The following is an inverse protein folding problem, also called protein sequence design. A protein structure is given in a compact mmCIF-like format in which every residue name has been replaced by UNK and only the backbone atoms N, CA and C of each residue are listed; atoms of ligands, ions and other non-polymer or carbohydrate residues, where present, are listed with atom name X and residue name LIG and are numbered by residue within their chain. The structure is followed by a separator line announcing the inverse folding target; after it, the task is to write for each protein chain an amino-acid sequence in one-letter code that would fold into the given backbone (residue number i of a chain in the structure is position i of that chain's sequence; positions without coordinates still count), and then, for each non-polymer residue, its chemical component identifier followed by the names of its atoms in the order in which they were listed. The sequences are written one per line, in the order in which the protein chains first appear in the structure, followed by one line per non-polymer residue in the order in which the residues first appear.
data_IF_818156765070
#
_entry.id   IF_818156765070
#
_cell.length_a   1.000
_cell.length_b   1.000
_cell.length_c   1.000
_cell.angle_alpha   90.00
_cell.angle_beta   90.00
_cell.angle_gamma   90.00
#
_symmetry.space_group_name_H-M   'P 1'
#
loop_
_entity.id
_entity.type
_entity.pdbx_description
1 polymer ?
#
# COMPACT_ATOMS: atom_id res chain seq x y z
N UNK A 1 -9.66 -9.65 -16.98
CA UNK A 1 -8.84 -8.42 -16.59
C UNK A 1 -8.02 -9.40 -16.13
N UNK A 2 -6.78 -9.04 -16.05
CA UNK A 2 -5.57 -9.18 -15.51
C UNK A 2 -5.35 -9.36 -14.07
N UNK A 3 -4.71 -9.88 -13.18
CA UNK A 3 -4.15 -9.66 -12.16
C UNK A 3 -3.34 -9.33 -11.97
N UNK A 4 -3.05 -8.14 -11.06
CA UNK A 4 -1.81 -7.66 -10.62
C UNK A 4 -0.81 -8.72 -10.09
N UNK A 5 0.55 -8.48 -10.66
CA UNK A 5 1.82 -9.28 -10.53
C UNK A 5 2.89 -8.47 -9.99
N UNK A 6 2.60 -7.38 -9.71
CA UNK A 6 3.93 -6.14 -9.26
C UNK A 6 4.55 -6.48 -8.17
N UNK A 7 4.99 -5.58 -7.57
CA UNK A 7 5.65 -5.30 -6.12
C UNK A 7 4.61 -5.40 -4.91
N UNK A 8 4.21 -5.88 -4.40
CA UNK A 8 2.67 -5.80 -3.41
C UNK A 8 3.25 -5.07 -2.14
N UNK A 9 4.87 -4.93 -1.27
CA UNK A 9 5.01 -4.44 -0.93
C UNK A 9 4.42 -2.40 -1.19
N UNK A 10 4.77 -2.08 -2.10
CA UNK A 10 4.16 -0.85 -2.49
C UNK A 10 3.46 -0.71 -2.48
N UNK A 11 2.10 -1.46 -2.95
CA UNK A 11 0.77 -1.59 -2.71
C UNK A 11 0.55 -1.12 -1.16
N UNK A 12 1.14 -1.79 0.19
CA UNK A 12 0.78 -2.11 1.43
C UNK A 12 1.51 -0.44 1.98
N UNK A 13 2.51 0.21 1.53
CA UNK A 13 2.87 0.94 1.74
C UNK A 13 2.39 2.53 1.35
N UNK A 14 1.83 2.12 -0.18
CA UNK A 14 0.79 2.81 -0.45
C UNK A 14 -0.55 3.48 0.51
N UNK A 15 -1.00 2.52 0.79
CA UNK A 15 -2.08 2.55 1.93
C UNK A 15 -1.83 3.07 3.02
N UNK A 16 -0.48 2.76 3.34
CA UNK A 16 0.15 3.08 4.75
C UNK A 16 -0.46 2.04 6.31
N UNK A 17 -0.77 0.65 5.11
CA UNK A 17 -0.96 -0.50 6.28
C UNK A 17 -0.83 -1.60 6.26
N UNK A 18 -0.93 -2.56 6.67
CA UNK A 18 -0.57 -4.46 5.84
C UNK A 18 -2.00 -4.51 5.29
N UNK A 19 -1.76 -5.46 4.52
CA UNK A 19 -2.83 -5.54 3.58
C UNK A 19 -2.78 -7.24 3.76
N UNK A 20 -1.98 -7.64 4.27
CA UNK A 20 -2.09 -9.10 4.81
C UNK A 20 -1.43 -10.35 3.10
N UNK A 21 -0.72 -9.22 2.33
CA UNK A 21 -0.59 -9.66 1.25
C UNK A 21 0.69 -10.86 0.89
N UNK A 22 1.51 -10.78 2.19
CA UNK A 22 2.89 -11.38 2.82
C UNK A 22 2.52 -11.86 4.10
N UNK A 23 3.27 -13.03 4.07
CA UNK A 23 3.69 -14.16 4.82
C UNK A 23 4.03 -13.08 5.61
N UNK A 24 3.40 -13.69 7.31
CA UNK A 24 3.96 -12.91 8.56
C UNK A 24 5.98 -13.67 9.08
N UNK A 25 6.90 -12.94 9.26
CA UNK A 25 7.75 -14.10 9.20
C UNK A 25 8.74 -13.68 8.40
N UNK A 26 8.22 -13.01 7.26
CA UNK A 26 9.32 -13.42 5.88
C UNK A 26 9.96 -11.81 6.15
N UNK A 27 11.37 -12.39 5.35
CA UNK A 27 12.00 -11.30 5.07
C UNK A 27 11.46 -9.95 4.23
N UNK A 28 10.48 -10.15 3.65
CA UNK A 28 9.43 -9.24 2.64
C UNK A 28 8.71 -8.69 3.44
N UNK A 29 7.90 -9.29 4.74
CA UNK A 29 7.43 -8.92 5.92
C UNK A 29 7.94 -7.58 6.17
N UNK A 30 9.17 -7.99 7.02
CA UNK A 30 9.68 -7.57 7.99
C UNK A 30 10.42 -5.89 7.25
N UNK A 31 10.80 -6.28 5.71
CA UNK A 31 11.32 -5.25 5.13
C UNK A 31 9.91 -4.05 4.33
N UNK A 32 8.56 -4.58 4.97
CA UNK A 32 7.63 -4.16 4.86
C UNK A 32 7.28 -3.14 5.93
N UNK A 33 7.21 -3.61 6.98
CA UNK A 33 7.02 -2.72 8.88
C UNK A 33 8.10 -2.00 8.96
N UNK A 34 9.37 -1.73 8.00
CA UNK A 34 10.71 -0.98 8.29
C UNK A 34 10.22 0.14 7.69
N UNK A 35 9.41 0.13 6.27
CA UNK A 35 8.88 1.53 5.41
C UNK A 35 7.31 1.87 5.11
N UNK A 36 6.57 1.05 6.08
CA UNK A 36 5.16 1.22 6.15
C UNK A 36 4.42 2.52 6.36
N UNK A 37 5.45 3.52 6.97
CA UNK A 37 5.12 4.62 7.32
C UNK A 37 5.40 6.01 6.43
N UNK A 38 6.48 5.29 5.11
CA UNK A 38 7.07 6.16 4.01
C UNK A 38 6.17 5.48 2.72
N UNK A 39 6.00 7.18 2.04
CA UNK A 39 5.10 6.42 0.73
C UNK A 39 5.91 5.65 0.19
N UNK A 40 5.52 5.38 -1.10
CA UNK A 40 6.32 4.77 -2.67
C UNK A 40 6.55 5.78 -3.36
N UNK A 41 7.83 5.61 -3.97
CA UNK A 41 8.35 6.72 -4.88
C UNK A 41 9.30 8.29 -4.26
N UNK A 42 10.04 9.22 -5.26
CA UNK A 42 10.72 9.49 -4.87
C UNK A 42 9.98 10.87 -3.74
N UNK A 43 8.77 11.52 -4.02
CA UNK A 43 7.53 12.38 -3.19
C UNK A 43 7.70 11.71 -1.68
N UNK A 44 7.83 10.45 -1.62
CA UNK A 44 7.18 9.56 -0.41
C UNK A 44 7.41 9.88 0.69
N UNK A 45 8.80 10.98 0.89
CA UNK A 45 9.82 11.13 1.94
C UNK A 45 8.91 12.77 2.81
N UNK A 46 8.50 13.81 1.20
CA UNK A 46 7.69 14.62 1.56
C UNK A 46 6.71 14.70 2.19
N UNK A 47 6.48 13.49 2.76
CA UNK A 47 4.83 13.26 3.19
C UNK A 47 3.76 13.32 2.61
N UNK A 48 2.34 13.42 3.46
CA UNK A 48 1.19 13.50 2.90
C UNK A 48 0.60 14.66 2.84
N UNK A 49 -0.02 15.00 1.74
CA UNK A 49 -0.84 16.39 1.41
C UNK A 49 -2.00 16.05 2.53
N UNK A 50 -3.04 17.27 3.01
CA UNK A 50 -4.42 16.93 3.35
C UNK A 50 -5.07 16.44 2.02
N UNK A 51 -5.61 14.97 2.35
CA UNK A 51 -6.18 14.60 1.23
C UNK A 51 -8.00 15.30 1.20
N UNK A 52 -8.65 15.16 -0.10
CA UNK A 52 -9.74 15.60 0.00
C UNK A 52 -10.82 14.07 0.04
N UNK A 53 -11.87 14.85 0.09
CA UNK A 53 -13.05 13.66 0.57
C UNK A 53 -13.15 12.43 -0.99
N UNK A 54 -12.74 13.07 -2.13
CA UNK A 54 -12.97 11.95 -3.11
C UNK A 54 -11.68 11.14 -3.39
N UNK A 55 -10.71 11.80 -2.35
CA UNK A 55 -9.34 11.24 -3.03
C UNK A 55 -9.05 10.05 -1.87
N UNK A 56 -9.90 10.28 -0.17
CA UNK A 56 -10.42 9.29 0.51
C UNK A 56 -11.15 8.28 -0.14
N UNK A 57 -12.23 8.15 -0.26
CA UNK A 57 -13.17 7.18 -1.06
C UNK A 57 -12.65 6.67 -2.17
N UNK A 58 -11.65 7.45 -3.02
CA UNK A 58 -11.01 6.19 -3.77
C UNK A 58 -9.69 5.25 -3.13
N UNK A 59 -8.98 6.03 -2.28
CA UNK A 59 -7.95 5.14 -1.16
C UNK A 59 -8.79 3.69 -0.53
N UNK A 60 -10.04 3.91 0.15
CA UNK A 60 -10.30 3.18 0.39
C UNK A 60 -10.81 1.65 -0.69
N UNK A 61 -11.55 2.25 -2.08
CA UNK A 61 -11.89 1.54 -2.71
C UNK A 61 -10.75 0.71 -3.68
N UNK A 62 -9.65 1.53 -3.44
CA UNK A 62 -8.15 0.58 -3.86
C UNK A 62 -7.89 0.48 -3.03
N UNK A 63 -7.96 -0.11 -1.40
CA UNK A 63 -7.45 -0.76 -0.57
C UNK A 63 -8.10 -2.06 -0.62
N UNK A 64 -9.71 -2.22 -1.13
CA UNK A 64 -10.74 -3.30 -1.19
C UNK A 64 -9.79 -3.87 -2.14
N UNK A 65 -10.05 -3.25 -3.38
CA UNK A 65 -9.63 -4.19 -4.89
C UNK A 65 -7.59 -4.88 -4.12
N UNK A 66 -7.30 -3.91 -3.81
CA UNK A 66 -6.23 -4.82 -3.81
C UNK A 66 -6.11 -6.17 -2.91
N UNK A 67 -7.10 -6.00 -1.48
CA UNK A 67 -7.26 -7.24 -0.48
C UNK A 67 -7.17 -8.60 -1.23
N UNK A 68 -8.57 -7.99 -2.12
CA UNK A 68 -9.38 -9.17 -3.09
C UNK A 68 -8.37 -9.57 -4.21
N UNK A 69 -7.49 -8.86 -4.40
CA UNK A 69 -6.49 -9.22 -5.66
C UNK A 69 -7.43 -8.90 -7.14
N UNK A 70 -8.76 -8.24 -7.27
CA UNK A 70 -9.48 -7.71 -8.15
C UNK A 70 -9.20 -6.85 -9.27
#
# INVERSE_FOLDING_TARGET
MARYRGPRNRLARREGMDLGLKTVGSSSYSQLLKRLKIMPGQHGQKGRRKPSESSLQLRERQKVKRIYGL
#
